data_IF_870584629029
#
_entry.id   IF_870584629029
#
_cell.length_a   1.000
_cell.length_b   1.000
_cell.length_c   1.000
_cell.angle_alpha   90.00
_cell.angle_beta   90.00
_cell.angle_gamma   90.00
#
_symmetry.space_group_name_H-M   'P 1'
#
loop_
_entity.id
_entity.type
_entity.pdbx_description
1 polymer ?
#
# COMPACT_ATOMS: atom_id res chain seq x y z
N UNK A 1 3.26 -23.59 -3.45
CA UNK A 1 4.75 -23.02 -3.65
C UNK A 1 4.47 -22.13 -2.33
N UNK A 2 4.99 -22.30 -1.05
CA UNK A 2 4.84 -21.01 0.49
C UNK A 2 5.74 -19.84 0.24
N UNK A 3 5.44 -18.98 0.63
CA UNK A 3 6.12 -18.06 0.44
C UNK A 3 7.68 -17.76 1.06
N UNK A 4 7.31 -18.72 2.55
CA UNK A 4 8.95 -19.29 3.24
C UNK A 4 9.81 -20.16 2.45
N UNK A 5 9.58 -20.93 1.61
CA UNK A 5 9.96 -21.79 0.51
C UNK A 5 10.63 -21.09 -0.68
N UNK A 6 9.68 -19.88 -0.76
CA UNK A 6 10.44 -18.66 -2.13
C UNK A 6 11.85 -18.08 -1.40
N UNK A 7 11.61 -17.27 -0.61
CA UNK A 7 12.40 -16.87 0.17
C UNK A 7 13.61 -17.77 0.75
N UNK A 8 13.47 -19.00 1.22
CA UNK A 8 14.62 -19.51 1.15
C UNK A 8 15.59 -19.89 -0.16
N UNK A 9 14.96 -20.47 -1.28
CA UNK A 9 15.33 -20.85 -2.26
C UNK A 9 16.21 -19.53 -3.08
N UNK A 10 15.12 -18.39 -3.06
CA UNK A 10 16.21 -17.13 -3.65
C UNK A 10 16.98 -16.84 -2.25
N UNK A 11 17.12 -16.73 -1.55
CA UNK A 11 18.75 -16.64 -0.22
C UNK A 11 19.60 -17.60 -0.68
N UNK A 12 19.24 -19.07 -0.65
CA UNK A 12 20.53 -19.55 -0.99
C UNK A 12 21.08 -19.97 -2.59
N UNK A 13 20.08 -19.45 -3.35
CA UNK A 13 20.29 -19.09 -4.92
C UNK A 13 20.53 -17.98 -5.52
N UNK A 14 21.81 -17.09 -4.39
CA UNK A 14 21.67 -15.66 -5.11
C UNK A 14 22.10 -15.26 -6.92
N UNK A 15 22.93 -16.07 -7.32
CA UNK A 15 22.61 -15.94 -8.73
C UNK A 15 21.77 -16.40 -9.62
N UNK A 16 20.63 -17.20 -9.35
CA UNK A 16 19.68 -17.94 -9.83
C UNK A 16 18.97 -16.77 -10.32
N UNK A 17 18.11 -16.60 -11.56
CA UNK A 17 16.43 -16.17 -11.47
C UNK A 17 15.42 -17.17 -10.73
N UNK A 18 14.56 -15.96 -10.75
CA UNK A 18 13.58 -17.65 -10.67
C UNK A 18 12.69 -18.03 -11.57
N UNK A 19 13.11 -17.92 -12.61
CA UNK A 19 12.49 -19.29 -13.90
C UNK A 19 13.61 -19.87 -13.55
N UNK A 20 14.81 -20.01 -13.48
CA UNK A 20 15.70 -20.96 -13.45
C UNK A 20 15.40 -21.81 -12.01
N UNK A 21 14.43 -21.37 -11.35
CA UNK A 21 14.42 -22.21 -10.11
C UNK A 21 12.80 -22.65 -9.63
N UNK A 22 12.35 -21.97 -11.07
CA UNK A 22 10.92 -22.28 -11.34
C UNK A 22 10.90 -22.27 -12.52
N UNK A 23 11.00 -23.43 -13.51
CA UNK A 23 10.65 -23.58 -15.01
C UNK A 23 9.20 -23.93 -14.97
N UNK A 24 8.57 -25.02 -14.41
CA UNK A 24 7.51 -24.87 -14.59
C UNK A 24 6.43 -23.36 -14.69
N UNK A 25 6.90 -22.41 -13.86
CA UNK A 25 6.07 -20.99 -13.54
C UNK A 25 6.02 -20.39 -14.94
N UNK A 26 7.81 -20.57 -15.11
CA UNK A 26 7.90 -19.71 -16.59
C UNK A 26 6.66 -20.18 -17.82
N UNK A 27 6.95 -21.13 -17.79
CA UNK A 27 6.35 -21.93 -18.54
C UNK A 27 4.91 -21.81 -19.09
N UNK A 28 4.29 -21.82 -17.83
CA UNK A 28 2.95 -21.42 -17.44
C UNK A 28 2.19 -19.83 -17.89
N UNK A 29 3.28 -19.23 -17.37
CA UNK A 29 3.48 -17.90 -17.57
C UNK A 29 3.71 -17.52 -19.24
N UNK A 30 4.65 -18.15 -19.87
CA UNK A 30 4.52 -17.99 -21.42
C UNK A 30 3.17 -17.96 -22.28
N UNK A 31 2.53 -19.37 -21.99
CA UNK A 31 1.26 -20.46 -22.21
C UNK A 31 0.15 -18.63 -21.78
N UNK A 32 -0.05 -18.72 -20.47
CA UNK A 32 -1.05 -17.72 -20.47
C UNK A 32 -0.98 -16.17 -21.59
N UNK A 33 0.00 -15.63 -21.08
CA UNK A 33 0.29 -14.72 -21.80
C UNK A 33 0.18 -14.50 -23.13
N UNK A 34 0.61 -15.91 -24.22
CA UNK A 34 0.29 -16.46 -25.27
C UNK A 34 -1.25 -16.47 -25.77
N UNK A 35 -1.62 -16.76 -25.47
CA UNK A 35 -3.29 -17.14 -25.01
C UNK A 35 -4.02 -15.84 -25.04
N UNK A 36 -3.57 -15.15 -24.19
CA UNK A 36 -4.74 -13.66 -23.66
C UNK A 36 -3.99 -12.45 -24.49
N UNK A 37 -2.80 -12.42 -24.41
CA UNK A 37 -2.14 -10.98 -25.28
C UNK A 37 -1.71 -11.53 -26.43
N UNK A 38 -1.73 -12.39 -27.56
CA UNK A 38 -0.85 -12.99 -28.74
C UNK A 38 0.25 -11.40 -29.18
N UNK A 39 -0.07 -10.41 -29.26
CA UNK A 39 0.64 -9.16 -29.71
C UNK A 39 1.75 -8.88 -28.60
N UNK A 40 2.04 -9.30 -27.32
CA UNK A 40 3.39 -9.39 -26.10
C UNK A 40 4.41 -10.05 -26.94
N UNK A 41 5.13 -9.47 -26.66
CA UNK A 41 6.72 -10.24 -27.24
C UNK A 41 7.08 -10.39 -25.64
N UNK A 42 7.62 -11.90 -25.30
CA UNK A 42 8.61 -12.15 -24.36
C UNK A 42 9.94 -11.97 -24.73
N UNK A 43 10.74 -10.97 -23.51
CA UNK A 43 11.83 -11.03 -23.85
C UNK A 43 12.77 -11.73 -22.84
N UNK A 44 13.97 -12.79 -22.85
CA UNK A 44 14.41 -13.54 -21.99
C UNK A 44 15.98 -13.72 -22.49
N UNK A 45 17.03 -13.18 -21.96
CA UNK A 45 17.94 -13.57 -21.67
C UNK A 45 18.64 -13.93 -20.29
N UNK A 46 19.72 -15.07 -20.57
CA UNK A 46 20.27 -15.72 -19.78
C UNK A 46 20.79 -14.79 -18.38
N UNK A 47 20.10 -14.93 -17.36
CA UNK A 47 21.02 -14.07 -15.89
C UNK A 47 20.03 -12.66 -16.11
N UNK A 48 19.39 -12.29 -16.92
CA UNK A 48 18.52 -10.67 -16.90
C UNK A 48 17.08 -11.14 -16.47
N UNK A 49 16.40 -10.33 -15.96
CA UNK A 49 15.12 -10.18 -15.73
C UNK A 49 14.29 -10.39 -17.29
N UNK A 50 13.00 -11.73 -16.70
CA UNK A 50 12.28 -11.52 -18.08
C UNK A 50 11.40 -10.50 -17.75
N UNK A 51 10.62 -10.04 -19.15
CA UNK A 51 9.96 -8.76 -19.63
C UNK A 51 9.09 -9.45 -20.62
N UNK A 52 7.75 -9.00 -20.88
CA UNK A 52 7.36 -8.52 -22.07
C UNK A 52 6.96 -7.14 -22.35
N UNK A 53 7.10 -6.92 -23.74
CA UNK A 53 6.61 -5.76 -24.45
C UNK A 53 5.34 -5.78 -25.07
N UNK A 54 4.46 -4.71 -25.10
CA UNK A 54 3.22 -4.74 -25.67
C UNK A 54 2.53 -3.55 -25.66
N UNK A 55 1.14 -3.97 -25.94
CA UNK A 55 -0.27 -2.82 -25.70
C UNK A 55 -1.24 -2.64 -25.08
N UNK A 56 -1.21 -2.09 -23.87
CA UNK A 56 -2.24 -2.32 -23.18
C UNK A 56 -3.75 -1.31 -23.35
N UNK A 57 -4.32 -1.42 -23.44
CA UNK A 57 -5.79 -0.87 -24.14
C UNK A 57 -6.82 -1.23 -23.07
N UNK A 58 -7.34 -0.17 -22.91
CA UNK A 58 -8.78 0.04 -22.20
C UNK A 58 -9.75 0.62 -23.30
N UNK A 59 -11.04 -0.10 -23.47
CA UNK A 59 -12.28 -0.08 -24.21
C UNK A 59 -13.10 0.46 -23.19
N UNK A 60 -14.05 0.87 -23.75
CA UNK A 60 -15.54 1.48 -23.73
C UNK A 60 -16.53 0.36 -23.68
N UNK A 61 -17.70 0.55 -23.10
CA UNK A 61 -18.80 -0.52 -23.35
C UNK A 61 -19.41 -0.75 -24.51
N UNK A 62 -18.56 0.19 -25.55
CA UNK A 62 -19.16 0.10 -26.90
C UNK A 62 -18.27 -0.77 -27.53
N UNK A 63 -17.26 -1.07 -26.93
CA UNK A 63 -16.00 -1.48 -27.49
C UNK A 63 -14.99 -0.62 -28.70
N UNK A 64 -14.86 0.73 -28.34
CA UNK A 64 -14.43 1.26 -28.95
C UNK A 64 -13.07 1.93 -27.94
N UNK A 65 -11.73 1.96 -28.96
CA UNK A 65 -10.61 2.50 -27.76
C UNK A 65 -10.94 3.58 -26.32
N UNK A 66 -10.92 3.73 -25.66
CA UNK A 66 -10.67 4.31 -24.57
C UNK A 66 -9.32 4.93 -24.57
N UNK A 67 -8.37 4.08 -23.99
CA UNK A 67 -7.05 4.82 -24.14
C UNK A 67 -6.35 3.54 -23.74
N UNK A 68 -5.01 3.91 -24.53
CA UNK A 68 -3.45 3.00 -25.01
C UNK A 68 -2.39 2.89 -24.39
N UNK A 69 -1.75 2.42 -24.47
CA UNK A 69 -0.20 2.64 -23.59
C UNK A 69 0.89 1.30 -23.85
N UNK A 70 1.98 1.98 -24.47
CA UNK A 70 2.91 0.76 -24.65
C UNK A 70 3.32 0.42 -23.78
N UNK A 71 3.63 -0.76 -22.78
CA UNK A 71 3.93 -1.22 -21.66
C UNK A 71 5.13 -2.27 -21.79
N UNK A 72 6.32 -2.22 -20.76
CA UNK A 72 7.18 -2.59 -20.30
C UNK A 72 6.48 -3.46 -19.16
N UNK A 73 6.64 -5.01 -18.94
CA UNK A 73 5.97 -5.65 -17.61
C UNK A 73 7.36 -6.60 -17.54
N UNK A 74 7.53 -6.27 -16.33
CA UNK A 74 9.31 -6.79 -15.48
C UNK A 74 9.17 -7.57 -14.71
N UNK A 75 9.64 -8.95 -14.84
CA UNK A 75 9.36 -9.71 -13.64
C UNK A 75 10.89 -9.49 -12.95
N UNK A 76 11.05 -8.64 -12.06
CA UNK A 76 12.45 -8.74 -11.48
C UNK A 76 12.83 -11.03 -10.76
N UNK A 77 14.11 -11.10 -10.90
CA UNK A 77 14.47 -11.66 -9.53
C UNK A 77 13.83 -12.51 -8.57
N UNK A 78 13.07 -11.27 -7.84
CA UNK A 78 12.48 -11.38 -6.95
C UNK A 78 10.44 -12.49 -6.80
N UNK A 79 10.39 -11.87 -8.34
CA UNK A 79 8.95 -12.69 -8.70
C UNK A 79 9.06 -13.92 -8.42
N UNK A 80 7.87 -14.78 -8.12
CA UNK A 80 6.50 -13.84 -8.12
C UNK A 80 6.54 -13.64 -6.29
N UNK A 81 7.32 -13.82 -5.60
CA UNK A 81 7.24 -12.66 -4.54
C UNK A 81 7.08 -11.21 -4.66
N UNK A 82 8.28 -9.89 -5.33
CA UNK A 82 8.02 -8.83 -5.66
C UNK A 82 6.85 -9.18 -6.77
N UNK A 83 5.74 -7.96 -7.01
CA UNK A 83 5.27 -7.91 -8.49
C UNK A 83 6.06 -7.55 -9.43
N UNK A 84 5.19 -7.98 -10.53
CA UNK A 84 6.10 -7.25 -11.63
C UNK A 84 5.77 -6.11 -11.58
N UNK A 85 7.16 -5.23 -11.95
CA UNK A 85 7.04 -4.16 -12.42
C UNK A 85 6.50 -3.65 -13.88
N UNK A 86 5.60 -2.92 -14.04
CA UNK A 86 5.01 -2.09 -15.36
C UNK A 86 5.88 -0.62 -15.71
N UNK A 87 6.12 -0.96 -16.28
CA UNK A 87 6.55 0.62 -17.15
C UNK A 87 6.06 1.11 -18.90
N UNK A 88 5.95 2.38 -18.73
CA UNK A 88 5.16 3.10 -19.59
C UNK A 88 6.32 3.47 -20.28
N UNK A 89 6.85 2.75 -21.79
CA UNK A 89 7.62 2.55 -22.99
C UNK A 89 7.73 4.04 -23.02
N UNK A 90 6.78 4.86 -23.70
CA UNK A 90 6.61 6.21 -24.31
C UNK A 90 6.59 7.28 -23.02
N UNK A 91 6.53 7.10 -21.40
CA UNK A 91 6.37 8.03 -21.05
C UNK A 91 5.24 8.83 -20.84
N UNK A 92 3.66 8.63 -21.94
CA UNK A 92 2.59 9.10 -21.87
C UNK A 92 2.34 9.44 -20.47
N UNK A 93 2.09 8.79 -19.68
CA UNK A 93 1.36 8.92 -18.43
C UNK A 93 2.60 10.15 -17.85
N UNK A 94 3.77 10.05 -17.42
CA UNK A 94 4.36 11.18 -17.29
C UNK A 94 4.12 12.60 -17.56
N UNK A 95 3.83 12.59 -19.04
CA UNK A 95 3.49 13.98 -19.53
C UNK A 95 1.78 14.46 -19.31
N UNK A 96 0.93 13.20 -19.09
CA UNK A 96 -0.10 13.48 -18.46
C UNK A 96 -0.26 13.61 -17.03
N UNK A 97 1.22 13.69 -16.43
CA UNK A 97 0.83 13.83 -14.52
C UNK A 97 0.86 13.01 -13.94
N UNK A 98 0.39 12.09 -14.12
CA UNK A 98 0.28 10.51 -13.67
C UNK A 98 0.80 10.62 -12.31
N UNK A 99 -0.14 10.58 -11.26
CA UNK A 99 0.20 10.85 -9.90
C UNK A 99 0.77 9.23 -9.16
N UNK A 100 0.12 8.13 -10.20
CA UNK A 100 0.77 7.00 -9.67
C UNK A 100 1.63 6.35 -10.53
N UNK A 101 3.01 7.15 -10.88
CA UNK A 101 4.37 6.79 -10.84
C UNK A 101 5.52 6.49 -9.83
N UNK A 102 6.19 5.60 -9.96
CA UNK A 102 6.80 5.39 -8.58
C UNK A 102 8.15 6.76 -8.83
N UNK A 103 8.02 7.50 -7.59
CA UNK A 103 8.83 8.68 -7.14
C UNK A 103 10.35 8.92 -7.96
N UNK A 104 11.14 7.50 -7.82
CA UNK A 104 12.41 7.35 -7.92
C UNK A 104 13.10 7.12 -9.50
N UNK A 105 12.91 9.36 -9.82
CA UNK A 105 13.95 9.43 -10.85
C UNK A 105 13.66 9.19 -12.34
N UNK A 106 13.18 9.79 -13.15
CA UNK A 106 13.15 9.49 -14.50
C UNK A 106 12.50 8.65 -15.60
N UNK A 107 13.02 8.40 -16.95
CA UNK A 107 12.05 8.26 -17.94
C UNK A 107 11.70 6.65 -17.64
N UNK A 108 12.26 6.17 -16.62
CA UNK A 108 12.29 4.34 -15.92
C UNK A 108 10.93 4.53 -14.93
N UNK A 109 10.12 5.52 -14.39
CA UNK A 109 9.00 5.35 -13.28
C UNK A 109 8.68 3.90 -13.99
N UNK A 110 7.84 3.27 -12.78
CA UNK A 110 7.25 2.12 -12.55
C UNK A 110 6.02 2.77 -11.77
N UNK A 111 4.82 1.67 -12.75
CA UNK A 111 3.03 2.35 -12.96
C UNK A 111 2.98 1.63 -11.74
N UNK A 112 2.74 2.33 -10.66
CA UNK A 112 2.24 1.82 -9.29
C UNK A 112 0.37 1.18 -9.24
N UNK A 113 0.08 -0.39 -10.28
CA UNK A 113 -1.29 -0.20 -10.11
C UNK A 113 -1.79 -1.46 -9.36
N UNK A 114 -1.02 -1.52 -7.74
CA UNK A 114 -1.65 -2.15 -7.24
C UNK A 114 -0.67 -2.56 -5.47
N UNK A 115 -1.20 -3.28 -4.46
CA UNK A 115 -1.00 -3.93 -3.69
C UNK A 115 -1.43 -5.21 -2.94
N UNK A 116 -0.68 -6.01 -2.32
CA UNK A 116 -0.90 -7.25 -1.44
C UNK A 116 -1.96 -6.98 -1.06
N UNK A 117 -2.65 -5.99 -0.32
CA UNK A 117 -4.31 -5.76 0.33
C UNK A 117 -5.19 -6.05 -0.25
N UNK A 118 -5.17 -5.84 -2.03
CA UNK A 118 -5.86 -6.58 -3.03
C UNK A 118 -5.64 -8.16 -2.60
N UNK A 119 -6.73 -8.62 -2.54
CA UNK A 119 -7.03 -9.88 -2.70
C UNK A 119 -6.56 -10.74 -4.55
N UNK A 120 -7.28 -9.98 -5.21
CA UNK A 120 -6.52 -10.35 -6.44
C UNK A 120 -5.10 -10.37 -7.12
N UNK A 121 -4.58 -9.62 -6.28
CA UNK A 121 -2.99 -9.97 -6.64
C UNK A 121 -2.34 -10.39 -5.63
N UNK A 122 -2.76 -11.65 -5.44
CA UNK A 122 -2.13 -12.50 -4.84
C UNK A 122 -0.96 -13.48 -6.10
N UNK A 123 0.58 -12.82 -6.21
CA UNK A 123 1.12 -14.10 -7.39
C UNK A 123 2.13 -15.16 -6.88
N UNK A 124 2.02 -15.18 -5.20
CA UNK A 124 2.36 -16.53 -4.87
C UNK A 124 1.36 -17.12 -5.04
N UNK A 125 -0.24 -17.48 -5.48
CA UNK A 125 -0.53 -18.51 -5.34
C UNK A 125 -1.29 -18.09 -7.00
N UNK A 126 -1.93 -17.30 -7.34
CA UNK A 126 -3.26 -17.50 -8.06
C UNK A 126 -2.74 -17.03 -9.54
N UNK A 127 -2.34 -15.62 -9.01
CA UNK A 127 -1.85 -13.91 -9.82
C UNK A 127 -0.69 -14.33 -10.80
N UNK A 128 -0.72 -13.92 -12.14
CA UNK A 128 0.09 -14.20 -13.00
C UNK A 128 0.65 -13.01 -13.91
N UNK A 129 1.38 -13.22 -14.23
CA UNK A 129 1.90 -11.86 -15.76
C UNK A 129 0.75 -11.04 -16.40
N UNK A 130 -0.80 -12.29 -16.80
CA UNK A 130 -1.70 -12.05 -17.51
C UNK A 130 -2.30 -11.10 -16.48
N UNK A 131 -2.41 -11.55 -15.45
CA UNK A 131 -3.23 -10.38 -14.46
C UNK A 131 -2.70 -8.90 -14.51
N UNK A 132 -1.79 -9.23 -14.54
CA UNK A 132 -0.97 -7.24 -13.95
C UNK A 132 -1.23 -6.65 -15.61
N UNK A 133 -1.34 -7.33 -17.22
CA UNK A 133 -2.27 -6.53 -17.98
C UNK A 133 -3.51 -5.90 -17.53
N UNK A 134 -4.24 -7.18 -17.60
CA UNK A 134 -5.82 -7.03 -16.94
C UNK A 134 -6.07 -5.87 -16.10
N UNK A 135 -4.72 -5.57 -15.15
CA UNK A 135 -4.96 -4.16 -14.01
C UNK A 135 -4.88 -3.14 -14.99
N UNK A 136 -3.26 -3.39 -15.60
CA UNK A 136 -2.80 -2.39 -16.08
C UNK A 136 -4.08 -1.51 -17.11
N UNK A 137 -4.87 -2.44 -18.23
CA UNK A 137 -6.30 -2.09 -18.41
C UNK A 137 -7.42 -1.23 -17.96
N UNK A 138 -7.68 -1.49 -16.45
CA UNK A 138 -8.48 -1.13 -15.60
C UNK A 138 -7.65 0.19 -15.24
N UNK A 139 -6.50 0.28 -14.84
CA UNK A 139 -6.00 1.50 -14.47
C UNK A 139 -5.71 2.36 -15.51
N UNK A 140 -5.95 2.39 -17.10
CA UNK A 140 -6.15 3.33 -17.93
C UNK A 140 -7.41 3.81 -18.03
N UNK A 141 -8.47 3.28 -17.61
CA UNK A 141 -9.73 4.10 -17.82
C UNK A 141 -9.37 4.78 -16.42
N UNK A 142 -9.13 4.57 -15.06
CA UNK A 142 -8.73 5.35 -13.87
C UNK A 142 -8.04 6.49 -14.10
N UNK A 143 -7.08 6.40 -15.06
CA UNK A 143 -6.37 7.50 -15.87
C UNK A 143 -6.96 8.32 -16.53
N UNK A 144 -7.69 7.90 -17.68
CA UNK A 144 -8.63 8.89 -18.26
C UNK A 144 -9.29 9.38 -17.31
N UNK A 145 -9.99 8.81 -16.84
CA UNK A 145 -11.21 9.43 -15.77
C UNK A 145 -10.36 10.97 -15.20
N UNK A 146 -9.53 10.61 -14.53
CA UNK A 146 -8.17 11.44 -13.76
C UNK A 146 -7.91 12.36 -14.88
N UNK A 147 -7.33 12.89 -15.62
CA UNK A 147 -7.43 13.32 -16.83
C UNK A 147 -8.25 14.51 -17.13
N UNK A 148 -9.93 13.84 -17.06
CA UNK A 148 -11.13 14.58 -17.74
C UNK A 148 -11.63 15.36 -16.18
N UNK A 149 -11.54 15.05 -15.49
CA UNK A 149 -12.04 15.00 -13.81
C UNK A 149 -11.45 15.54 -12.94
N UNK A 150 -9.82 15.51 -13.28
CA UNK A 150 -8.93 15.88 -11.81
C UNK A 150 -9.01 15.36 -11.03
N UNK A 151 -9.89 13.83 -10.77
CA UNK A 151 -10.03 13.02 -9.68
C UNK A 151 -9.82 11.72 -9.67
N UNK A 152 -9.22 10.62 -9.03
CA UNK A 152 -9.10 9.41 -9.27
C UNK A 152 -10.55 8.48 -9.07
N UNK A 153 -10.74 7.66 -9.80
CA UNK A 153 -11.80 6.97 -9.65
C UNK A 153 -11.89 5.92 -8.02
N UNK A 154 -12.18 5.78 -7.51
CA UNK A 154 -12.22 5.23 -6.23
C UNK A 154 -10.98 5.74 -5.11
N UNK A 155 -10.60 6.99 -5.55
CA UNK A 155 -9.63 7.40 -4.39
C UNK A 155 -8.03 7.25 -4.77
N UNK A 156 -7.13 6.94 -3.79
CA UNK A 156 -5.57 6.87 -4.38
C UNK A 156 -5.42 5.60 -3.50
N UNK A 157 -5.26 4.34 -5.05
CA UNK A 157 -5.23 3.08 -4.67
C UNK A 157 -3.88 3.05 -3.64
N UNK A 158 -3.05 3.35 -3.35
CA UNK A 158 -1.49 3.47 -3.17
C UNK A 158 -1.03 4.70 -2.15
N UNK A 159 -0.22 4.61 -1.05
CA UNK A 159 -0.07 5.58 -0.45
C UNK A 159 -0.03 4.98 0.91
N UNK A 160 -0.09 5.62 2.05
CA UNK A 160 -0.42 5.68 2.96
C UNK A 160 -1.87 4.99 3.48
N UNK A 161 -3.02 5.86 3.24
CA UNK A 161 -4.02 5.69 3.13
C UNK A 161 -4.72 3.78 2.99
N UNK A 162 -4.30 3.40 1.94
CA UNK A 162 -5.38 2.17 1.81
C UNK A 162 -4.25 1.10 2.93
N UNK A 163 -3.21 1.04 3.73
CA UNK A 163 -2.75 0.71 4.90
C UNK A 163 -3.70 0.47 5.92
N UNK A 164 -3.87 1.90 6.17
CA UNK A 164 -4.59 2.52 6.73
C UNK A 164 -5.54 1.80 7.24
N UNK A 165 -6.48 2.05 5.99
CA UNK A 165 -8.26 1.54 6.16
C UNK A 165 -7.90 -0.07 5.97
N UNK A 166 -7.22 -0.98 5.63
CA UNK A 166 -7.06 -2.47 5.57
C UNK A 166 -6.63 -2.31 6.92
N UNK A 167 -5.72 -1.58 7.88
CA UNK A 167 -5.41 -1.84 9.38
C UNK A 167 -6.61 -1.76 10.28
N UNK A 168 -7.60 -0.96 9.84
CA UNK A 168 -9.10 -0.75 10.81
C UNK A 168 -10.03 -1.37 10.23
N UNK A 169 -10.00 -2.03 9.21
CA UNK A 169 -10.82 -2.94 9.23
C UNK A 169 -10.36 -4.73 9.15
N UNK A 170 -9.13 -4.98 8.71
CA UNK A 170 -8.46 -6.31 9.50
C UNK A 170 -7.59 -6.71 10.68
N UNK A 171 -7.36 -5.69 11.01
CA UNK A 171 -6.48 -5.57 12.32
C UNK A 171 -5.09 -5.13 11.94
N UNK A 172 -4.28 -4.54 12.55
CA UNK A 172 -2.40 -4.11 12.49
C UNK A 172 -1.95 -5.49 11.31
N UNK A 173 -0.99 -4.67 10.19
CA UNK A 173 -0.27 -5.61 9.77
C UNK A 173 1.06 -6.06 10.46
N UNK A 174 1.88 -7.25 10.51
CA UNK A 174 2.28 -7.89 11.14
C UNK A 174 3.90 -6.81 10.93
N UNK A 175 4.47 -6.34 11.85
CA UNK A 175 5.84 -5.95 10.90
C UNK A 175 7.02 -6.67 10.28
N UNK A 176 6.86 -7.97 10.76
CA UNK A 176 7.53 -9.36 10.44
C UNK A 176 6.82 -10.32 9.48
N UNK A 177 5.98 -9.78 8.65
CA UNK A 177 5.55 -10.15 7.53
C UNK A 177 5.65 -9.42 6.43
N UNK A 178 6.19 -10.09 4.88
CA UNK A 178 6.51 -8.83 3.93
C UNK A 178 5.29 -7.83 4.19
N UNK A 179 5.97 -7.24 3.10
CA UNK A 179 5.45 -5.37 3.13
C UNK A 179 4.68 -5.53 2.35
N UNK A 180 2.88 -5.56 2.74
CA UNK A 180 1.97 -5.38 1.27
C UNK A 180 2.08 -4.66 0.35
N UNK A 181 3.14 -3.74 0.31
CA UNK A 181 2.74 -2.96 -1.01
C UNK A 181 3.17 -3.99 -1.83
N UNK A 182 3.81 -5.27 -1.83
CA UNK A 182 4.18 -5.99 -3.39
C UNK A 182 5.37 -5.58 -3.76
N UNK A 183 6.04 -4.53 -3.11
CA UNK A 183 7.08 -4.03 -4.70
C UNK A 183 8.27 -4.21 -4.15
N UNK A 184 8.14 -4.66 -2.98
CA UNK A 184 9.84 -5.49 -2.29
C UNK A 184 9.62 -6.91 -1.92
N UNK A 185 10.63 -7.32 -1.25
CA UNK A 185 10.67 -8.26 -0.30
C UNK A 185 11.01 -8.06 0.82
N UNK A 186 11.07 -6.81 1.44
CA UNK A 186 11.02 -6.13 2.26
C UNK A 186 9.96 -6.87 2.95
N UNK A 187 10.39 -6.96 4.76
CA UNK A 187 9.46 -6.85 5.35
C UNK A 187 8.64 -5.50 5.94
N UNK A 188 7.51 -5.27 6.48
CA UNK A 188 6.49 -4.39 6.53
C UNK A 188 7.63 -3.62 7.48
N UNK A 189 7.84 -3.68 8.33
CA UNK A 189 8.84 -3.08 9.12
C UNK A 189 9.53 -1.93 8.62
N UNK A 190 10.66 -2.92 7.69
CA UNK A 190 11.80 -2.05 7.26
C UNK A 190 11.05 -1.18 5.41
N UNK A 191 9.75 -1.15 5.53
CA UNK A 191 9.33 -0.64 4.13
C UNK A 191 8.58 0.44 4.71
N UNK A 192 6.97 0.23 4.38
CA UNK A 192 6.10 0.80 4.42
C UNK A 192 5.42 1.60 6.00
N UNK A 193 6.04 0.89 6.96
CA UNK A 193 5.69 1.23 8.27
C UNK A 193 6.35 1.91 8.96
N UNK A 194 7.63 2.97 8.94
CA UNK A 194 8.63 3.69 8.61
C UNK A 194 7.44 5.25 8.63
N UNK A 195 6.65 4.49 6.80
CA UNK A 195 5.82 5.88 6.23
C UNK A 195 4.56 5.99 7.13
N UNK A 196 4.46 4.86 7.44
CA UNK A 196 2.86 5.36 8.00
C UNK A 196 2.92 5.80 9.18
N UNK A 197 3.80 5.31 10.16
CA UNK A 197 3.99 5.90 11.37
C UNK A 197 4.10 7.52 11.37
N UNK A 198 5.04 7.94 10.41
CA UNK A 198 5.38 9.22 10.04
C UNK A 198 4.43 10.10 9.59
N UNK A 199 3.48 9.27 8.39
CA UNK A 199 1.83 10.44 8.25
C UNK A 199 1.23 9.89 9.65
N UNK A 200 0.83 9.36 10.62
CA UNK A 200 0.32 8.90 11.72
C UNK A 200 1.04 10.19 12.71
N UNK A 201 2.14 10.04 12.37
CA UNK A 201 2.33 11.43 13.75
C UNK A 201 2.35 12.59 12.93
N UNK A 202 3.07 13.54 11.61
CA UNK A 202 1.97 14.30 11.20
C UNK A 202 0.94 15.03 11.08
N UNK A 203 -0.33 13.86 11.07
CA UNK A 203 -1.67 14.32 11.53
C UNK A 203 -1.94 14.59 13.30
N UNK A 204 -1.36 13.87 13.90
CA UNK A 204 -1.44 13.76 15.27
C UNK A 204 -1.43 15.62 15.89
N UNK A 205 -0.06 15.80 15.21
CA UNK A 205 0.55 16.98 15.12
C UNK A 205 -0.09 18.65 14.97
N UNK A 206 -0.88 18.30 13.31
CA UNK A 206 -2.06 18.95 13.32
C UNK A 206 -2.93 19.06 13.84
N UNK A 207 -4.02 18.14 14.36
CA UNK A 207 -4.80 18.24 15.21
C UNK A 207 -4.43 18.62 15.98
N UNK A 208 -3.40 18.37 16.96
CA UNK A 208 -2.77 19.48 18.26
C UNK A 208 -2.83 20.46 18.07
N UNK A 209 -2.55 21.22 16.76
CA UNK A 209 -2.47 22.69 16.55
C UNK A 209 -3.49 23.66 16.17
N UNK A 210 -4.97 22.73 15.65
CA UNK A 210 -6.06 22.95 15.22
C UNK A 210 -6.84 22.95 16.70
N UNK A 211 -6.50 22.33 17.72
CA UNK A 211 -7.18 22.49 18.68
C UNK A 211 -6.68 23.33 19.78
N UNK A 212 -6.94 25.06 19.36
CA UNK A 212 -6.75 25.80 20.52
C UNK A 212 -7.73 25.45 21.44
N UNK A 213 -7.01 25.27 22.80
CA UNK A 213 -7.53 24.64 23.71
C UNK A 213 -8.64 26.50 24.16
N UNK A 214 -9.92 26.03 24.18
CA UNK A 214 -10.49 26.96 24.78
C UNK A 214 -10.50 27.29 26.75
N UNK A 215 -10.42 26.37 27.02
CA UNK A 215 -9.95 26.42 28.53
C UNK A 215 -8.52 26.49 28.67
N UNK A 216 -8.00 27.13 30.08
CA UNK A 216 -7.19 26.64 30.13
C UNK A 216 -6.56 25.78 30.60
N UNK A 217 -5.00 25.24 30.43
CA UNK A 217 -4.16 23.94 30.85
C UNK A 217 -4.40 24.28 32.36
N UNK A 218 -5.06 23.63 33.55
CA UNK A 218 -5.29 23.51 34.68
C UNK A 218 -3.84 22.99 34.84
N UNK A 219 -2.99 23.78 35.81
CA UNK A 219 -1.81 23.74 36.37
C UNK A 219 -2.07 22.23 37.40
N UNK A 220 -0.82 21.56 38.04
CA UNK A 220 -0.91 20.12 38.68
C UNK A 220 -1.26 20.96 40.33
N UNK A 221 -0.91 22.33 40.26
CA UNK A 221 -1.06 23.73 41.50
C UNK A 221 -2.62 23.88 41.81
N UNK A 222 -3.08 24.28 40.63
CA UNK A 222 -4.43 24.70 40.73
C UNK A 222 -5.69 24.25 41.30
N UNK A 223 -6.37 24.77 42.15
CA UNK A 223 -7.79 24.11 42.27
C UNK A 223 -8.48 23.29 41.24
N UNK A 224 -9.02 21.69 42.07
CA UNK A 224 -9.22 20.38 41.32
C UNK A 224 -10.51 21.05 41.12
N UNK A 225 -10.95 21.05 39.55
CA UNK A 225 -12.26 21.48 38.96
C UNK A 225 -13.53 21.02 39.46
N UNK A 226 -13.41 19.67 40.05
CA UNK A 226 -14.25 18.68 40.60
C UNK A 226 -15.16 19.65 41.86
N UNK A 227 -14.68 21.08 41.90
CA UNK A 227 -15.61 21.19 42.88
C UNK A 227 -14.99 21.16 44.38
N UNK A 228 -13.31 20.60 45.03
CA UNK A 228 -12.94 20.09 45.87
C UNK A 228 -12.02 21.32 45.76
N UNK A 229 -11.77 21.89 46.74
CA UNK A 229 -10.62 23.57 47.26
C UNK A 229 -9.42 22.58 47.65
N UNK A 230 -8.95 21.87 46.66
CA UNK A 230 -7.77 20.51 47.10
C UNK A 230 -6.91 21.42 45.79
N UNK A 231 -5.49 21.38 45.58
CA UNK A 231 -5.10 20.63 44.17
C UNK A 231 -4.76 19.93 43.67
N UNK A 232 -5.42 20.42 41.84
CA UNK A 232 -5.65 19.08 41.37
C UNK A 232 -4.68 17.83 41.19
N UNK A 233 -3.30 18.22 41.39
CA UNK A 233 -2.26 16.48 41.24
C UNK A 233 -2.37 15.76 43.12
N UNK A 234 -3.36 16.78 43.52
CA UNK A 234 -3.83 15.94 44.93
C UNK A 234 -4.84 15.38 45.06
N UNK A 235 -6.25 15.67 44.00
CA UNK A 235 -7.21 15.66 43.76
C UNK A 235 -7.65 14.65 42.92
N UNK A 236 -8.30 14.93 41.54
CA UNK A 236 -8.66 13.77 40.43
C UNK A 236 -7.29 13.82 39.59
N UNK A 237 -6.12 14.68 39.72
CA UNK A 237 -4.97 14.06 38.95
C UNK A 237 -4.32 12.90 39.73
N UNK A 238 -3.80 13.27 40.78
CA UNK A 238 -2.88 12.08 41.54
C UNK A 238 -3.45 11.09 41.62
N UNK A 239 -4.74 10.82 41.11
CA UNK A 239 -4.98 9.41 41.36
C UNK A 239 -5.01 8.48 39.59
N UNK A 240 -4.55 9.74 38.71
CA UNK A 240 -4.02 8.89 37.12
C UNK A 240 -3.01 8.54 37.47
N UNK A 241 -2.91 7.28 37.61
CA UNK A 241 -1.63 6.34 37.36
C UNK A 241 -0.91 6.45 36.11
N UNK A 242 1.05 6.87 35.79
CA UNK A 242 1.43 7.71 35.00
C UNK A 242 1.62 6.92 33.99
N UNK A 243 0.87 5.65 33.54
CA UNK A 243 1.40 4.79 32.74
C UNK A 243 0.19 4.80 31.13
N UNK A 244 -1.08 5.49 32.02
CA UNK A 244 -2.23 5.34 31.36
C UNK A 244 -2.57 7.00 30.11
N UNK A 245 -1.68 7.68 30.46
CA UNK A 245 -1.59 9.22 29.81
C UNK A 245 -1.88 9.39 28.37
N UNK A 246 -0.97 8.30 28.33
CA UNK A 246 -1.00 8.36 26.49
C UNK A 246 -2.23 7.94 25.65
N UNK A 247 -1.97 6.96 26.12
CA UNK A 247 -3.45 5.39 25.60
C UNK A 247 -4.93 6.55 25.97
N UNK A 248 -5.21 6.88 27.41
CA UNK A 248 -6.39 7.40 27.64
C UNK A 248 -6.60 8.50 27.12
N UNK A 249 -6.19 9.49 25.78
CA UNK A 249 -6.46 10.26 25.15
C UNK A 249 -6.98 9.52 23.75
N UNK A 250 -6.70 8.76 23.16
CA UNK A 250 -7.09 7.33 21.76
C UNK A 250 -8.31 7.41 22.46
N UNK A 251 -8.31 6.99 23.77
CA UNK A 251 -9.61 6.36 24.04
C UNK A 251 -10.97 7.44 25.01
N UNK A 252 -10.39 8.18 24.91
CA UNK A 252 -11.39 9.05 25.49
C UNK A 252 -11.87 10.51 24.37
N UNK A 253 -11.40 10.28 22.94
CA UNK A 253 -11.56 10.84 22.15
C UNK A 253 -11.69 10.55 20.41
N UNK A 254 -12.41 9.60 20.69
CA UNK A 254 -12.32 8.67 19.09
C UNK A 254 -12.47 9.54 18.15
N UNK A 255 -13.62 10.51 17.70
CA UNK A 255 -14.28 11.57 17.23
C UNK A 255 -13.10 12.51 16.75
N UNK A 256 -11.90 12.43 17.46
CA UNK A 256 -11.52 14.03 16.92
C UNK A 256 -9.85 13.18 16.45
N UNK A 257 -9.88 11.81 16.05
CA UNK A 257 -8.94 11.11 15.85
C UNK A 257 -9.84 10.43 14.37
N UNK A 258 -11.29 10.58 14.11
CA UNK A 258 -11.90 10.42 13.00
C UNK A 258 -12.14 8.56 13.12
N UNK A 259 -11.88 7.99 14.61
CA UNK A 259 -12.48 6.27 14.77
C UNK A 259 -13.63 6.16 14.37
N UNK A 260 -14.60 4.95 14.24
CA UNK A 260 -15.68 4.76 13.89
C UNK A 260 -16.23 4.08 15.38
N UNK A 261 -17.46 4.55 16.00
CA UNK A 261 -17.70 3.84 16.95
C UNK A 261 -16.95 2.24 17.01
N UNK A 262 -17.65 1.32 16.09
CA UNK A 262 -17.13 0.22 15.94
C UNK A 262 -15.54 -0.40 16.68
N UNK A 263 -14.89 0.47 15.57
CA UNK A 263 -13.05 0.77 16.22
C UNK A 263 -13.26 0.80 17.81
N UNK A 264 -13.79 1.77 17.98
CA UNK A 264 -13.54 2.09 19.91
C UNK A 264 -13.77 0.81 20.78
N UNK A 265 -14.82 0.72 20.42
CA UNK A 265 -15.72 -0.93 21.29
C UNK A 265 -14.57 -1.95 20.58
N UNK A 266 -13.73 -2.16 19.61
CA UNK A 266 -13.10 -3.32 19.80
C UNK A 266 -12.08 -3.34 20.28
N UNK A 267 -11.10 -2.29 20.56
CA UNK A 267 -10.15 -1.60 20.65
C UNK A 267 -10.28 -1.69 22.68
N UNK A 268 -11.63 -1.96 22.89
CA UNK A 268 -11.83 -2.17 24.30
C UNK A 268 -12.45 -3.67 24.72
N UNK A 269 -12.33 -4.40 24.26
CA UNK A 269 -12.43 -6.24 24.09
C UNK A 269 -11.02 -6.61 24.01
N UNK A 270 -10.14 -5.91 23.46
CA UNK A 270 -8.92 -6.60 23.58
C UNK A 270 -7.96 -6.41 24.62
N UNK A 271 -8.24 -5.54 25.59
CA UNK A 271 -7.38 -4.78 26.72
C UNK A 271 -8.21 -5.42 28.10
N UNK A 272 -9.40 -6.18 27.88
CA UNK A 272 -10.14 -6.38 29.20
C UNK A 272 -9.37 -8.27 29.09
#
# INVERSE_FOLDING_TARGET
MTEESLLHDLGENKNKQWYQLYPDRLTEEIKLMRSAYPAFTLHHQEGENIYWLGKATAFKPDGSELYSLNVKVECSREYPIVFPQVFDSDSLLAKHKCPHLTINQGANSAICYGNRLDPQLDFLAATRVKNVVDYICVFLIRQWYFEHYGKWLDGQPHGVIPFLEHEVKNGPVDPNKLCPCGMTSKLYRNCHLPIVAKFLYEQDVKLKDDFKRIVPKIGRNDECPCGKKTKSKKCCFGKLNHSSSKFFLLMKYPKAFGLSEEVHKLLFTLFD
#
